data_IF_136768595074
#
_entry.id   IF_136768595074
#
_cell.length_a   1.000
_cell.length_b   1.000
_cell.length_c   1.000
_cell.angle_alpha   90.00
_cell.angle_beta   90.00
_cell.angle_gamma   90.00
#
_symmetry.space_group_name_H-M   'P 1'
#
loop_
_entity.id
_entity.type
_entity.pdbx_description
1 polymer ?
#
# COMPACT_ATOMS: atom_id res chain seq x y z
N UNK A 1 -8.32 -15.59 -20.84
CA UNK A 1 -7.02 -15.44 -20.98
C UNK A 1 -6.49 -17.20 -19.69
N UNK A 2 -6.21 -18.42 -20.15
CA UNK A 2 -6.23 -19.70 -19.31
C UNK A 2 -4.48 -19.52 -18.94
N UNK A 3 -4.47 -19.75 -17.93
CA UNK A 3 -3.60 -19.76 -16.87
C UNK A 3 -2.52 -20.72 -17.36
N UNK A 4 -1.50 -20.71 -18.15
CA UNK A 4 -0.94 -22.38 -18.45
C UNK A 4 -0.16 -22.68 -17.10
N UNK A 5 -1.20 -23.85 -16.72
CA UNK A 5 -1.13 -24.34 -15.52
C UNK A 5 -1.34 -26.02 -15.57
N UNK A 6 0.33 -26.75 -15.79
CA UNK A 6 0.25 -28.07 -15.50
C UNK A 6 -0.23 -29.32 -16.12
N UNK A 7 -0.06 -29.02 -17.43
CA UNK A 7 -0.41 -30.09 -19.05
C UNK A 7 0.89 -29.49 -19.71
N UNK A 8 1.94 -30.60 -19.69
CA UNK A 8 2.80 -30.43 -20.45
C UNK A 8 3.21 -30.54 -21.55
N UNK A 9 2.29 -30.97 -22.04
CA UNK A 9 1.69 -31.29 -23.96
C UNK A 9 0.85 -29.69 -24.29
N UNK A 10 0.32 -29.07 -23.70
CA UNK A 10 -0.39 -27.84 -23.91
C UNK A 10 0.70 -26.68 -23.93
N UNK A 11 1.71 -26.81 -23.14
CA UNK A 11 2.59 -25.75 -23.27
C UNK A 11 3.35 -25.69 -24.38
N UNK A 12 3.53 -27.06 -24.66
CA UNK A 12 4.52 -27.52 -25.97
C UNK A 12 4.51 -26.80 -26.83
N UNK A 13 2.82 -27.10 -26.87
CA UNK A 13 2.14 -26.78 -28.40
C UNK A 13 1.75 -25.69 -28.71
N UNK A 14 1.40 -24.80 -28.00
CA UNK A 14 1.67 -22.98 -27.77
C UNK A 14 2.62 -22.89 -27.76
N UNK A 15 3.76 -22.82 -27.49
CA UNK A 15 5.46 -22.32 -27.73
C UNK A 15 5.66 -22.46 -29.05
N UNK A 16 5.69 -24.04 -29.47
CA UNK A 16 5.72 -24.18 -31.14
C UNK A 16 5.00 -23.57 -32.13
N UNK A 17 3.62 -23.13 -31.65
CA UNK A 17 2.89 -22.20 -32.43
C UNK A 17 3.10 -20.64 -32.42
N UNK A 18 3.59 -20.38 -31.02
CA UNK A 18 3.69 -18.82 -31.26
C UNK A 18 5.32 -18.88 -31.71
N UNK A 19 6.32 -19.86 -31.67
CA UNK A 19 7.41 -19.56 -32.65
C UNK A 19 7.13 -19.57 -34.00
N UNK A 20 6.27 -20.16 -34.78
CA UNK A 20 5.56 -20.23 -36.17
C UNK A 20 5.17 -18.95 -36.45
N UNK A 21 4.37 -18.27 -35.37
CA UNK A 21 3.98 -16.94 -35.51
C UNK A 21 4.68 -15.75 -35.87
N UNK A 22 5.95 -16.14 -34.82
CA UNK A 22 7.01 -14.89 -34.91
C UNK A 22 7.55 -15.12 -36.18
N UNK A 23 8.18 -16.57 -36.64
CA UNK A 23 9.11 -16.96 -38.11
C UNK A 23 8.42 -16.36 -39.24
N UNK A 24 7.31 -17.06 -39.37
CA UNK A 24 6.04 -17.25 -40.33
C UNK A 24 5.51 -15.61 -40.65
N UNK A 25 5.14 -15.34 -39.55
CA UNK A 25 4.09 -14.22 -39.99
C UNK A 25 4.87 -12.59 -39.40
N UNK A 26 5.19 -12.41 -37.95
CA UNK A 26 5.58 -11.10 -37.75
C UNK A 26 7.03 -10.68 -38.32
N UNK A 27 7.60 -11.38 -38.25
CA UNK A 27 9.53 -11.28 -39.15
C UNK A 27 9.21 -10.80 -40.36
N UNK A 28 8.33 -11.25 -41.63
CA UNK A 28 8.18 -11.03 -42.64
C UNK A 28 7.64 -9.73 -42.93
N UNK A 29 6.65 -9.60 -42.46
CA UNK A 29 5.78 -7.96 -42.25
C UNK A 29 6.42 -6.70 -41.87
N UNK A 30 7.63 -7.18 -41.09
CA UNK A 30 8.32 -5.84 -40.00
C UNK A 30 9.62 -5.40 -40.92
N UNK A 31 9.72 -4.88 -42.30
CA UNK A 31 10.23 -4.15 -43.35
C UNK A 31 10.67 -3.27 -42.99
N UNK A 32 10.72 -2.61 -41.65
CA UNK A 32 11.21 -1.66 -41.11
C UNK A 32 11.68 -1.43 -39.93
N UNK A 33 12.94 -0.75 -39.11
CA UNK A 33 13.29 -0.49 -38.15
C UNK A 33 12.03 0.46 -37.34
N UNK A 34 11.34 0.32 -36.13
CA UNK A 34 10.94 1.31 -35.18
C UNK A 34 9.06 1.46 -35.70
N UNK A 35 8.72 0.63 -36.23
CA UNK A 35 7.43 0.57 -36.63
C UNK A 35 6.23 -0.30 -35.76
N UNK A 36 6.77 -1.36 -35.37
CA UNK A 36 6.38 -2.42 -34.36
C UNK A 36 5.76 -2.01 -32.78
N UNK A 37 4.67 -1.59 -32.43
CA UNK A 37 4.81 -1.73 -31.15
C UNK A 37 3.98 -3.29 -30.29
N UNK A 38 5.11 -3.78 -29.83
CA UNK A 38 4.45 -5.42 -29.31
C UNK A 38 4.19 -4.99 -27.65
N UNK A 39 2.74 -5.61 -27.36
CA UNK A 39 2.55 -6.09 -26.20
C UNK A 39 2.15 -7.50 -26.04
N UNK A 40 3.14 -8.28 -24.85
CA UNK A 40 3.35 -9.61 -24.74
C UNK A 40 2.99 -10.29 -23.93
N UNK A 41 2.01 -11.41 -23.59
CA UNK A 41 1.38 -11.49 -22.34
C UNK A 41 1.63 -13.00 -21.73
N UNK A 42 1.95 -13.79 -21.50
CA UNK A 42 2.16 -14.95 -21.43
C UNK A 42 2.74 -15.79 -19.54
N UNK A 43 1.68 -15.66 -19.14
CA UNK A 43 1.67 -16.23 -17.77
C UNK A 43 2.63 -17.54 -17.32
N UNK A 44 3.82 -17.33 -17.68
CA UNK A 44 4.39 -18.91 -16.99
C UNK A 44 4.56 -19.18 -15.28
N UNK A 45 5.28 -19.92 -15.06
CA UNK A 45 5.46 -20.64 -13.30
C UNK A 45 6.72 -20.07 -13.18
N UNK A 46 7.95 -20.54 -14.27
CA UNK A 46 9.01 -20.17 -13.30
C UNK A 46 10.24 -19.77 -14.95
N UNK A 47 11.38 -19.47 -15.25
CA UNK A 47 12.14 -18.25 -15.49
C UNK A 47 12.53 -19.37 -16.58
N UNK A 48 12.53 -20.32 -17.05
CA UNK A 48 13.11 -21.94 -18.23
C UNK A 48 11.93 -21.31 -18.86
N UNK A 49 10.71 -21.35 -18.87
CA UNK A 49 9.48 -21.55 -19.68
C UNK A 49 9.28 -19.90 -19.89
N UNK A 50 9.65 -18.87 -18.80
CA UNK A 50 9.51 -17.83 -19.23
C UNK A 50 10.08 -17.21 -20.60
N UNK A 51 12.17 -18.14 -20.45
CA UNK A 51 12.48 -17.40 -21.65
C UNK A 51 11.97 -18.27 -23.00
N UNK A 52 11.52 -19.52 -22.45
CA UNK A 52 11.50 -20.39 -23.75
C UNK A 52 9.94 -19.68 -24.44
N UNK A 53 9.16 -18.97 -23.85
CA UNK A 53 8.31 -18.10 -24.32
C UNK A 53 8.84 -16.81 -24.94
N UNK A 54 9.54 -16.31 -24.64
CA UNK A 54 10.35 -14.93 -25.11
C UNK A 54 11.31 -15.20 -26.58
N UNK A 55 12.29 -16.51 -26.29
CA UNK A 55 13.22 -16.15 -27.08
C UNK A 55 12.72 -16.45 -28.52
N UNK A 56 11.83 -16.66 -29.09
CA UNK A 56 11.12 -16.60 -30.41
C UNK A 56 11.05 -15.11 -30.75
N UNK A 57 10.96 -14.10 -29.61
CA UNK A 57 11.06 -12.73 -30.13
C UNK A 57 12.39 -12.28 -30.67
N UNK A 58 13.62 -12.90 -29.82
CA UNK A 58 15.04 -13.02 -29.82
C UNK A 58 15.64 -13.25 -31.11
N UNK A 59 15.09 -14.60 -31.33
CA UNK A 59 16.01 -14.92 -32.48
C UNK A 59 15.66 -14.54 -33.90
N UNK A 60 16.48 -14.37 -34.52
CA UNK A 60 16.63 -13.49 -35.67
C UNK A 60 16.11 -12.38 -35.70
N UNK A 61 16.28 -11.17 -34.66
CA UNK A 61 16.65 -9.52 -34.62
C UNK A 61 17.62 -9.04 -34.69
N UNK A 62 18.62 -9.15 -35.95
CA UNK A 62 19.75 -8.67 -35.72
C UNK A 62 19.37 -6.58 -35.91
N UNK A 63 17.98 -6.75 -36.37
CA UNK A 63 17.96 -5.33 -37.36
C UNK A 63 16.18 -4.53 -37.37
N UNK A 64 15.62 -5.51 -36.32
CA UNK A 64 14.27 -5.01 -36.23
C UNK A 64 14.40 -4.68 -35.16
N UNK A 65 14.56 -3.51 -34.71
CA UNK A 65 14.22 -2.66 -33.58
C UNK A 65 13.17 -2.04 -33.27
N UNK A 66 12.13 -2.87 -32.45
CA UNK A 66 10.48 -2.25 -32.24
C UNK A 66 10.40 -0.72 -31.53
N UNK A 67 9.40 -0.48 -32.16
CA UNK A 67 9.07 0.85 -31.77
C UNK A 67 8.78 1.36 -30.43
N UNK A 68 8.50 -0.10 -29.79
CA UNK A 68 8.16 -0.42 -28.22
C UNK A 68 7.87 -1.58 -27.96
N UNK A 69 8.29 -2.61 -26.83
CA UNK A 69 7.70 -3.49 -25.89
C UNK A 69 7.54 -3.56 -24.86
N UNK A 70 6.27 -3.78 -24.81
CA UNK A 70 5.53 -4.64 -23.75
C UNK A 70 5.37 -6.06 -23.43
N UNK A 71 5.81 -6.67 -22.15
CA UNK A 71 6.07 -7.87 -22.04
C UNK A 71 5.49 -8.27 -20.48
N UNK A 72 4.74 -9.27 -19.88
CA UNK A 72 4.22 -9.54 -18.73
C UNK A 72 4.56 -11.16 -18.61
N UNK A 73 5.33 -11.68 -17.93
CA UNK A 73 5.45 -13.44 -17.74
C UNK A 73 4.73 -13.85 -16.73
N UNK A 74 4.23 -12.77 -16.01
CA UNK A 74 3.43 -13.69 -14.89
C UNK A 74 2.34 -12.44 -14.13
N UNK A 75 1.06 -13.20 -13.71
CA UNK A 75 -0.01 -12.38 -13.38
C UNK A 75 0.58 -11.71 -12.04
N UNK A 76 1.83 -12.47 -11.12
CA UNK A 76 1.67 -11.83 -9.54
C UNK A 76 3.77 -11.31 -10.23
N UNK A 77 3.90 -10.36 -9.15
CA UNK A 77 5.60 -9.62 -9.10
C UNK A 77 6.65 -11.21 -8.86
N UNK A 78 7.61 -11.25 -9.97
CA UNK A 78 8.53 -12.64 -9.80
C UNK A 78 9.45 -11.69 -10.13
N UNK A 79 10.57 -11.34 -9.09
CA UNK A 79 11.97 -10.49 -9.45
C UNK A 79 12.34 -10.90 -10.80
N UNK A 80 12.68 -12.59 -10.80
CA UNK A 80 13.51 -12.92 -11.93
C UNK A 80 13.02 -12.34 -13.24
N UNK A 81 11.75 -13.00 -13.51
CA UNK A 81 10.76 -13.17 -14.49
C UNK A 81 10.68 -11.69 -14.94
N UNK A 82 10.81 -10.62 -13.73
CA UNK A 82 10.61 -9.20 -14.28
C UNK A 82 11.72 -8.68 -15.10
N UNK A 83 13.03 -9.45 -14.40
CA UNK A 83 14.41 -9.12 -15.39
C UNK A 83 14.69 -9.79 -16.51
N UNK A 84 13.89 -10.82 -16.62
CA UNK A 84 13.84 -11.51 -17.86
C UNK A 84 13.02 -10.38 -19.15
N UNK A 85 12.01 -10.12 -18.30
CA UNK A 85 11.26 -9.02 -19.02
C UNK A 85 11.84 -8.27 -19.30
N UNK A 86 12.45 -7.10 -18.55
CA UNK A 86 13.01 -5.90 -18.65
C UNK A 86 14.43 -6.13 -19.99
N UNK A 87 14.95 -6.90 -19.48
CA UNK A 87 16.44 -7.57 -20.57
C UNK A 87 15.70 -7.39 -21.53
N UNK A 88 14.76 -8.79 -21.72
CA UNK A 88 13.83 -8.71 -23.47
C UNK A 88 13.15 -7.93 -23.87
N UNK A 89 12.55 -6.96 -23.55
CA UNK A 89 12.44 -5.65 -23.71
C UNK A 89 13.32 -4.95 -24.34
N UNK A 90 14.74 -4.18 -23.72
CA UNK A 90 15.69 -3.85 -23.87
C UNK A 90 16.30 -4.12 -25.03
N UNK A 91 16.45 -5.35 -25.20
CA UNK A 91 17.61 -6.09 -26.00
C UNK A 91 16.25 -5.43 -27.92
N UNK A 92 14.96 -5.85 -27.14
CA UNK A 92 14.11 -5.64 -28.27
C UNK A 92 14.08 -4.49 -29.17
N UNK A 93 14.39 -3.64 -28.44
CA UNK A 93 14.15 -2.08 -28.69
C UNK A 93 15.59 -1.00 -29.23
N UNK A 94 16.44 -1.72 -28.34
CA UNK A 94 17.93 -0.77 -28.73
C UNK A 94 18.67 -1.35 -29.51
N UNK A 95 18.15 -2.97 -29.81
CA UNK A 95 19.02 -3.88 -30.05
C UNK A 95 20.55 -4.21 -29.19
N UNK A 96 21.14 -5.30 -29.58
CA UNK A 96 22.06 -5.77 -28.65
C UNK A 96 23.27 -4.83 -28.75
N UNK A 97 23.32 -3.43 -29.26
CA UNK A 97 24.27 -2.43 -29.35
C UNK A 97 24.27 -1.42 -28.04
N UNK A 98 23.16 -1.38 -27.60
CA UNK A 98 23.17 0.07 -26.35
C UNK A 98 23.99 -0.45 -25.58
N UNK A 99 23.86 -1.74 -25.30
CA UNK A 99 25.33 -2.59 -23.95
C UNK A 99 26.79 -1.73 -24.58
N UNK A 100 26.93 -1.57 -25.60
CA UNK A 100 28.68 -0.96 -25.97
C UNK A 100 28.19 0.39 -26.49
N UNK A 101 27.39 1.08 -26.34
CA UNK A 101 27.90 2.83 -26.36
C UNK A 101 28.25 3.23 -25.22
N UNK A 102 28.01 3.13 -23.89
CA UNK A 102 28.35 4.09 -22.94
C UNK A 102 30.12 3.84 -22.91
N UNK A 103 31.02 3.47 -23.96
CA UNK A 103 31.97 3.27 -23.90
C UNK A 103 32.91 4.34 -24.33
N UNK A 104 32.34 5.06 -25.02
CA UNK A 104 32.80 6.34 -26.23
C UNK A 104 32.21 7.52 -26.77
N UNK A 105 31.02 7.58 -25.67
CA UNK A 105 30.90 8.72 -25.53
C UNK A 105 30.51 9.43 -24.04
N UNK A 106 31.93 10.30 -23.42
CA UNK A 106 31.63 10.75 -22.19
C UNK A 106 29.97 11.56 -22.21
N UNK A 107 29.26 11.37 -22.35
CA UNK A 107 28.15 12.08 -21.66
C UNK A 107 28.17 12.21 -20.27
N UNK A 108 28.30 13.02 -20.13
CA UNK A 108 28.69 13.94 -18.52
C UNK A 108 27.93 13.77 -17.71
N UNK A 109 27.91 13.05 -16.56
CA UNK A 109 26.91 12.63 -15.70
C UNK A 109 26.48 13.92 -15.18
N UNK A 110 25.24 14.16 -15.01
CA UNK A 110 24.96 15.13 -13.95
C UNK A 110 25.61 15.10 -12.61
N UNK A 111 26.41 15.95 -12.01
CA UNK A 111 26.75 16.10 -10.62
C UNK A 111 25.62 16.30 -9.25
N UNK A 112 24.65 15.24 -9.14
CA UNK A 112 23.89 15.88 -8.71
C UNK A 112 23.99 16.21 -6.76
N UNK A 113 25.48 15.56 -6.02
CA UNK A 113 25.82 15.74 -5.35
C UNK A 113 26.88 17.25 -5.23
N UNK A 114 26.82 17.99 -6.51
CA UNK A 114 27.43 18.73 -6.44
C UNK A 114 26.33 20.28 -5.82
N UNK A 115 25.47 20.11 -6.00
CA UNK A 115 24.39 20.99 -5.59
C UNK A 115 23.89 20.92 -4.25
N UNK A 116 23.77 22.26 -3.56
CA UNK A 116 23.46 22.52 -2.24
C UNK A 116 22.19 21.64 -1.88
N UNK A 117 22.12 21.06 -0.71
CA UNK A 117 21.24 20.51 0.05
C UNK A 117 19.64 20.93 -0.29
N UNK A 118 19.50 22.07 -0.01
CA UNK A 118 18.19 22.20 -0.17
C UNK A 118 17.39 22.56 -1.42
N UNK A 119 18.53 22.30 -2.82
CA UNK A 119 17.90 22.10 -4.34
C UNK A 119 17.41 20.33 -4.05
N UNK A 120 18.74 19.69 -3.58
CA UNK A 120 18.82 18.04 -4.04
C UNK A 120 17.62 17.56 -2.86
N UNK A 121 17.10 17.95 -1.72
CA UNK A 121 16.02 18.10 -1.18
C UNK A 121 14.55 18.21 -2.07
N UNK A 122 14.56 19.52 -2.57
CA UNK A 122 13.82 19.79 -3.46
C UNK A 122 13.37 19.34 -4.80
N UNK A 123 14.49 18.69 -5.26
CA UNK A 123 14.60 17.58 -6.31
C UNK A 123 14.18 15.97 -6.22
N UNK A 124 14.30 15.85 -4.71
CA UNK A 124 14.26 14.84 -4.33
C UNK A 124 12.62 14.56 -3.74
N UNK A 125 12.13 15.39 -3.33
CA UNK A 125 10.29 15.40 -3.16
C UNK A 125 9.48 15.98 -4.64
N UNK A 126 9.87 16.01 -5.71
CA UNK A 126 9.53 15.54 -7.08
C UNK A 126 9.76 13.94 -7.27
N UNK A 127 10.22 13.36 -6.49
CA UNK A 127 10.58 11.92 -6.71
C UNK A 127 9.38 11.05 -6.21
N UNK A 128 9.39 9.81 -6.53
CA UNK A 128 7.93 8.64 -5.45
C UNK A 128 8.31 8.49 -4.27
N UNK A 129 9.64 9.71 -3.68
CA UNK A 129 10.20 9.61 -2.03
C UNK A 129 8.62 10.28 -1.26
N UNK A 130 8.01 10.69 -1.85
CA UNK A 130 6.29 11.22 -1.51
C UNK A 130 4.99 10.76 -2.25
N UNK A 131 4.38 10.04 -1.73
CA UNK A 131 3.38 9.25 -2.49
C UNK A 131 2.50 11.02 -2.37
N UNK A 132 1.65 10.71 -3.53
CA UNK A 132 0.66 12.18 -4.14
C UNK A 132 -0.51 12.19 -2.83
N UNK A 133 -0.88 10.97 -2.34
CA UNK A 133 -1.74 11.02 -0.91
C UNK A 133 -1.03 11.53 0.18
N UNK A 134 0.29 11.83 0.24
CA UNK A 134 1.12 11.38 1.57
C UNK A 134 1.10 10.75 2.32
N UNK A 135 0.41 9.16 2.33
CA UNK A 135 -0.08 7.98 3.10
C UNK A 135 0.61 6.96 2.64
N UNK A 136 1.91 6.64 3.27
CA UNK A 136 2.24 5.10 3.32
C UNK A 136 1.89 4.26 4.14
N UNK A 137 1.30 3.18 3.93
CA UNK A 137 0.44 1.52 4.61
C UNK A 137 1.68 1.01 4.90
N UNK A 138 2.29 0.47 6.51
CA UNK A 138 2.89 -0.08 6.63
C UNK A 138 2.52 -1.46 7.24
N UNK A 139 2.91 -2.87 6.83
CA UNK A 139 2.42 -3.88 7.97
C UNK A 139 3.92 -5.13 7.76
N UNK A 140 3.92 -5.86 8.98
CA UNK A 140 5.40 -6.49 9.28
C UNK A 140 5.48 -7.48 7.89
N UNK A 141 4.28 -8.17 7.09
CA UNK A 141 4.75 -9.02 6.00
C UNK A 141 5.20 -7.94 4.82
N UNK A 142 4.56 -7.06 4.33
CA UNK A 142 4.75 -6.08 3.34
C UNK A 142 5.77 -5.18 3.63
N UNK A 143 6.11 -5.05 4.49
CA UNK A 143 7.01 -3.57 4.73
C UNK A 143 6.28 -2.39 4.51
N UNK A 144 6.70 -1.53 3.65
CA UNK A 144 6.12 0.01 3.11
C UNK A 144 5.76 -0.16 1.85
N UNK A 145 3.85 -0.14 1.61
CA UNK A 145 3.00 -0.62 0.51
C UNK A 145 2.90 1.00 0.44
N UNK A 146 2.23 1.32 -0.68
CA UNK A 146 0.69 1.77 -1.26
C UNK A 146 -0.56 1.11 -1.67
N UNK A 147 -1.44 1.03 -0.57
CA UNK A 147 -2.69 0.34 -1.24
C UNK A 147 -3.63 1.23 -1.95
N UNK A 148 -3.39 0.87 -3.41
CA UNK A 148 -4.04 0.74 -4.13
C UNK A 148 -5.10 -0.33 -4.10
N UNK A 149 -6.51 0.11 -3.13
CA UNK A 149 -8.03 -0.54 -3.26
C UNK A 149 -8.36 -0.37 -4.10
N UNK A 150 -8.14 -1.05 -5.47
CA UNK A 150 -8.93 -1.81 -6.75
C UNK A 150 -9.83 -2.59 -5.89
N UNK A 151 -10.96 -2.34 -5.43
CA UNK A 151 -11.92 -3.26 -5.50
C UNK A 151 -11.61 -4.51 -6.55
N UNK A 152 -11.08 -5.39 -6.64
CA UNK A 152 -10.91 -6.36 -7.76
C UNK A 152 -11.72 -7.86 -7.70
N UNK A 153 -12.79 -7.76 -6.62
CA UNK A 153 -13.88 -8.18 -6.61
C UNK A 153 -15.07 -7.33 -7.04
N UNK A 154 -15.24 -5.70 -7.01
CA UNK A 154 -16.62 -5.58 -7.39
C UNK A 154 -16.88 -5.82 -8.67
N UNK A 155 -16.04 -5.24 -10.08
CA UNK A 155 -16.00 -5.26 -11.26
C UNK A 155 -16.30 -6.84 -11.76
N UNK A 156 -15.99 -7.99 -11.00
CA UNK A 156 -16.99 -9.68 -11.13
C UNK A 156 -17.95 -9.99 -11.05
N UNK A 157 -18.25 -9.32 -9.84
CA UNK A 157 -19.24 -9.61 -9.42
C UNK A 157 -20.77 -9.21 -9.14
N UNK A 158 -20.56 -7.48 -9.07
CA UNK A 158 -21.41 -6.42 -9.58
C UNK A 158 -21.69 -5.42 -10.37
N UNK A 159 -22.31 -5.99 -11.46
CA UNK A 159 -22.30 -4.41 -12.81
C UNK A 159 -23.25 -3.49 -11.76
N UNK A 160 -23.67 -3.57 -11.00
CA UNK A 160 -24.96 -2.66 -10.46
C UNK A 160 -25.31 -1.84 -9.44
N UNK A 161 -23.78 -2.01 -8.47
CA UNK A 161 -23.21 -1.26 -7.42
C UNK A 161 -22.96 0.12 -7.93
N UNK A 162 -24.03 1.15 -7.66
CA UNK A 162 -23.77 2.48 -8.43
C UNK A 162 -22.85 2.99 -8.30
N UNK A 163 -22.03 3.63 -9.67
CA UNK A 163 -21.10 4.51 -10.00
C UNK A 163 -21.01 5.73 -9.03
N UNK A 164 -22.58 5.86 -8.41
CA UNK A 164 -22.33 7.51 -7.64
C UNK A 164 -22.02 7.57 -6.22
N UNK A 165 -22.16 6.07 -5.74
CA UNK A 165 -21.05 6.27 -4.54
C UNK A 165 -19.46 6.44 -4.38
N UNK A 166 -18.95 6.23 -5.57
CA UNK A 166 -17.47 6.87 -5.94
C UNK A 166 -17.57 7.78 -6.52
N UNK A 167 -18.85 9.01 -6.86
CA UNK A 167 -18.70 10.20 -7.72
C UNK A 167 -19.10 11.10 -6.31
N UNK A 168 -18.46 10.96 -5.30
CA UNK A 168 -18.54 12.04 -3.96
C UNK A 168 -16.99 12.56 -4.51
N UNK A 169 -17.62 13.98 -5.10
CA UNK A 169 -17.41 15.55 -5.49
C UNK A 169 -15.62 15.58 -5.07
N UNK A 170 -15.25 15.37 -3.58
CA UNK A 170 -14.38 15.79 -3.42
C UNK A 170 -13.40 14.71 -3.02
N UNK A 171 -13.46 13.60 -3.35
CA UNK A 171 -12.04 12.61 -3.56
C UNK A 171 -11.63 13.35 -4.74
N UNK A 172 -9.96 13.18 -4.63
CA UNK A 172 -8.99 13.61 -5.78
C UNK A 172 -8.94 12.45 -6.62
N UNK A 173 -9.92 12.09 -7.21
CA UNK A 173 -9.87 10.38 -8.05
C UNK A 173 -8.79 10.84 -9.23
N UNK A 174 -8.82 12.02 -9.37
CA UNK A 174 -7.27 12.07 -10.34
C UNK A 174 -5.69 11.77 -9.91
N UNK A 175 -5.62 11.30 -8.72
CA UNK A 175 -4.85 11.40 -7.75
C UNK A 175 -4.14 9.81 -7.95
N UNK A 176 -5.06 9.25 -7.42
CA UNK A 176 -5.10 8.08 -7.24
C UNK A 176 -5.15 7.20 -8.97
N UNK A 177 -5.40 7.55 -9.81
CA UNK A 177 -5.09 7.75 -11.37
C UNK A 177 -3.72 7.99 -11.65
N UNK A 178 -3.16 9.15 -11.22
CA UNK A 178 -1.92 8.67 -11.61
C UNK A 178 -0.91 7.79 -11.23
N UNK A 179 -1.23 7.28 -10.16
CA UNK A 179 -0.35 5.92 -9.01
C UNK A 179 -0.96 4.58 -9.79
N UNK A 180 -1.78 4.59 -10.66
CA UNK A 180 -2.36 3.10 -11.10
C UNK A 180 -2.00 3.00 -12.41
N UNK A 181 -1.06 1.83 -13.13
CA UNK A 181 -1.17 1.49 -14.57
C UNK A 181 -2.47 0.96 -14.56
N UNK A 182 -3.17 0.23 -14.55
CA UNK A 182 -4.04 -0.56 -14.48
C UNK A 182 -5.26 0.31 -14.88
N UNK A 183 -5.76 1.47 -14.55
CA UNK A 183 -6.86 2.34 -15.41
C UNK A 183 -6.38 2.74 -15.99
N UNK A 184 -5.64 2.98 -16.72
CA UNK A 184 -4.92 3.48 -18.33
C UNK A 184 -4.72 3.41 -18.99
N UNK A 185 -5.01 1.89 -19.05
CA UNK A 185 -4.90 0.54 -20.26
C UNK A 185 -6.14 0.35 -20.82
N UNK A 186 -6.48 -0.11 -22.20
CA UNK A 186 -7.63 -0.52 -22.59
C UNK A 186 -7.65 -1.41 -22.05
N UNK A 187 -8.79 -1.89 -21.54
CA UNK A 187 -9.18 -3.19 -20.70
C UNK A 187 -8.73 -4.65 -21.95
N UNK A 188 -8.53 -4.24 -23.08
CA UNK A 188 -8.23 -5.80 -23.71
C UNK A 188 -6.81 -5.57 -23.72
N UNK A 189 -5.70 -4.85 -23.52
CA UNK A 189 -4.39 -5.22 -23.82
C UNK A 189 -3.86 -5.78 -22.42
N UNK A 190 -4.73 -5.79 -21.36
CA UNK A 190 -4.09 -6.43 -20.04
C UNK A 190 -3.21 -4.90 -19.14
N UNK A 191 -2.35 -5.65 -18.28
CA UNK A 191 -1.69 -4.77 -17.30
C UNK A 191 -0.04 -5.10 -17.55
N UNK A 192 1.13 -3.79 -17.76
CA UNK A 192 2.39 -4.58 -17.52
C UNK A 192 3.17 -3.66 -16.32
N UNK A 193 2.35 -3.57 -15.35
CA UNK A 193 2.83 -2.81 -13.94
C UNK A 193 3.77 -3.54 -13.43
N UNK A 194 5.22 -3.29 -12.97
CA UNK A 194 6.19 -4.10 -12.65
C UNK A 194 5.63 -4.29 -11.22
N UNK A 195 4.99 -3.54 -10.55
CA UNK A 195 4.86 -3.31 -8.70
C UNK A 195 3.94 -4.74 -8.75
N UNK A 196 3.09 -4.94 -9.67
CA UNK A 196 1.71 -5.70 -9.52
C UNK A 196 2.23 -7.00 -10.20
N UNK A 197 3.07 -7.15 -11.22
CA UNK A 197 3.05 -8.42 -12.17
C UNK A 197 4.51 -8.59 -12.84
N UNK A 198 5.02 -9.75 -12.74
CA UNK A 198 6.68 -9.84 -13.89
C UNK A 198 6.34 -9.24 -14.67
N UNK A 199 6.36 -7.97 -14.96
CA UNK A 199 5.97 -7.39 -16.35
C UNK A 199 7.25 -6.21 -16.67
N UNK A 200 7.45 -5.95 -17.56
CA UNK A 200 8.22 -4.36 -18.12
C UNK A 200 7.74 -3.89 -19.20
N UNK A 201 7.70 -2.92 -19.79
CA UNK A 201 6.77 -1.94 -20.79
C UNK A 201 7.97 -0.79 -21.10
N UNK A 202 8.53 -0.88 -22.33
CA UNK A 202 8.82 0.51 -22.61
C UNK A 202 8.10 1.63 -23.21
N UNK A 203 6.77 1.15 -23.49
CA UNK A 203 5.79 2.02 -24.16
C UNK A 203 5.05 2.83 -23.21
N UNK A 204 4.70 2.29 -22.13
CA UNK A 204 4.20 2.88 -20.87
C UNK A 204 4.80 2.48 -19.72
N UNK A 205 5.55 3.97 -18.96
CA UNK A 205 6.09 3.81 -18.07
C UNK A 205 5.58 3.08 -16.97
N UNK A 206 5.85 2.36 -15.88
CA UNK A 206 4.93 1.99 -14.39
C UNK A 206 5.22 3.47 -13.75
N UNK A 207 3.52 3.82 -13.61
CA UNK A 207 3.66 5.43 -12.47
C UNK A 207 3.34 4.55 -11.35
N UNK A 208 2.97 3.37 -11.34
CA UNK A 208 2.74 2.01 -9.59
C UNK A 208 3.69 2.98 -8.59
N UNK A 209 3.66 3.15 -7.44
CA UNK A 209 4.45 3.23 -6.26
C UNK A 209 5.15 2.78 -5.64
N UNK A 210 6.31 2.21 -5.77
CA UNK A 210 7.06 0.99 -5.03
C UNK A 210 7.78 1.74 -3.96
N UNK A 211 8.12 1.65 -2.93
CA UNK A 211 9.14 1.97 -1.85
C UNK A 211 10.95 2.51 -3.17
N UNK A 212 10.42 3.22 -2.85
CA UNK A 212 12.39 4.55 -3.03
C UNK A 212 13.30 3.91 -2.42
N UNK A 213 13.28 2.72 -2.82
CA UNK A 213 14.62 1.87 -2.87
C UNK A 213 15.99 2.17 -3.35
N UNK A 214 15.78 2.28 -4.70
CA UNK A 214 16.53 2.89 -5.74
C UNK A 214 17.10 4.18 -5.39
N UNK A 215 16.43 5.48 -4.75
CA UNK A 215 17.19 6.32 -4.24
C UNK A 215 17.91 6.30 -2.90
N UNK A 216 17.59 5.16 -2.51
CA UNK A 216 18.62 5.19 -1.16
C UNK A 216 19.15 4.15 -0.97
N UNK A 217 20.02 3.42 -2.12
CA UNK A 217 20.72 2.67 -2.11
C UNK A 217 22.28 2.93 -3.65
N UNK A 218 21.88 4.61 -3.72
CA UNK A 218 22.97 5.45 -4.58
C UNK A 218 23.97 5.53 -3.24
N UNK A 219 24.24 6.13 -2.69
CA UNK A 219 25.04 6.99 -1.49
C UNK A 219 24.15 6.70 -0.58
N UNK A 220 25.62 7.13 0.71
CA UNK A 220 25.19 7.79 2.39
C UNK A 220 23.80 8.65 2.31
N UNK A 221 24.94 9.92 1.74
CA UNK A 221 24.48 11.45 1.47
C UNK A 221 22.48 11.41 0.86
N UNK A 222 22.91 10.59 -0.39
CA UNK A 222 21.25 10.57 -1.36
C UNK A 222 20.53 9.95 -0.15
N UNK A 223 21.48 8.71 0.77
CA UNK A 223 19.41 8.11 1.65
C UNK A 223 19.55 8.72 2.40
N UNK A 224 20.75 9.89 3.32
CA UNK A 224 20.11 10.83 4.28
C UNK A 224 18.84 11.55 4.16
N UNK A 225 19.11 12.25 2.99
CA UNK A 225 18.33 13.41 1.85
C UNK A 225 17.40 12.74 1.99
N UNK A 226 17.34 11.46 1.33
CA UNK A 226 15.85 10.79 0.72
C UNK A 226 14.99 10.29 1.55
N UNK A 227 15.81 9.78 3.12
CA UNK A 227 14.93 9.28 4.18
C UNK A 227 14.31 10.54 4.63
N UNK A 228 15.03 11.48 4.85
CA UNK A 228 14.45 12.97 5.78
C UNK A 228 13.01 13.31 5.06
N UNK A 229 12.96 13.31 3.69
CA UNK A 229 11.92 13.33 2.67
C UNK A 229 10.72 12.53 3.29
N UNK A 230 11.16 11.51 2.75
CA UNK A 230 10.11 10.29 2.86
C UNK A 230 9.35 10.22 4.27
N UNK A 231 10.26 10.47 6.00
CA UNK A 231 9.84 10.59 6.76
C UNK A 231 9.03 11.54 7.28
N UNK A 232 9.36 12.69 6.71
CA UNK A 232 9.17 13.91 6.81
C UNK A 232 7.68 14.49 6.51
N UNK A 233 7.68 13.71 5.22
CA UNK A 233 6.43 14.21 4.17
C UNK A 233 5.32 13.05 4.39
N UNK A 234 5.29 11.79 4.19
CA UNK A 234 4.87 11.32 4.33
C UNK A 234 3.93 10.67 5.95
N UNK A 235 2.69 10.32 5.65
CA UNK A 235 1.54 9.80 6.99
C UNK A 235 2.05 8.62 7.47
N UNK A 236 2.54 7.84 8.05
CA UNK A 236 2.20 5.85 7.93
C UNK A 236 1.35 5.38 8.81
N UNK A 237 0.55 4.72 7.83
CA UNK A 237 -0.15 4.27 8.22
C UNK A 237 -0.20 2.61 8.61
N UNK A 238 0.30 2.54 9.94
CA UNK A 238 0.71 0.80 10.52
C UNK A 238 -0.51 0.15 11.08
N UNK A 239 -0.15 -0.46 9.78
CA UNK A 239 -2.01 -1.48 9.87
C UNK A 239 -1.55 -3.63 10.59
N UNK A 240 -2.18 -3.84 10.74
CA UNK A 240 -2.09 -5.09 11.23
C UNK A 240 -1.56 -6.37 10.33
N UNK A 241 -1.27 -7.25 10.77
CA UNK A 241 -0.49 -8.43 9.95
C UNK A 241 -1.29 -8.83 8.90
N UNK A 242 -0.72 -8.90 7.71
CA UNK A 242 -1.25 -8.87 6.54
C UNK A 242 -2.41 -8.08 5.52
N UNK A 243 -2.39 -7.17 6.45
CA UNK A 243 -3.53 -5.32 6.20
C UNK A 243 -4.99 -6.59 6.67
N UNK A 244 -5.41 -7.50 7.44
CA UNK A 244 -6.57 -7.86 7.99
C UNK A 244 -7.07 -7.23 8.37
N UNK A 245 -7.91 -6.15 8.97
CA UNK A 245 -8.18 -4.81 9.43
C UNK A 245 -9.64 -5.84 9.90
N UNK A 246 -10.42 -6.45 8.78
CA UNK A 246 -11.71 -6.86 9.17
C UNK A 246 -11.40 -8.30 10.49
N UNK A 247 -10.51 -8.89 10.33
CA UNK A 247 -10.50 -10.00 11.78
C UNK A 247 -10.59 -9.67 12.77
N UNK A 248 -11.47 -10.36 13.40
CA UNK A 248 -11.73 -10.27 14.53
C UNK A 248 -10.21 -10.57 15.73
N UNK A 249 -9.76 -9.99 16.45
CA UNK A 249 -8.81 -10.51 17.36
C UNK A 249 -9.17 -11.75 17.77
N UNK A 250 -8.41 -13.10 17.30
CA UNK A 250 -8.54 -14.35 18.37
C UNK A 250 -7.44 -14.64 19.18
N UNK A 251 -6.71 -13.85 19.02
CA UNK A 251 -5.40 -14.10 19.72
C UNK A 251 -4.51 -12.57 20.26
N UNK A 252 -3.85 -12.67 20.71
CA UNK A 252 -2.91 -11.59 21.11
C UNK A 252 -1.68 -11.38 20.82
N UNK A 253 -0.92 -10.55 19.62
CA UNK A 253 0.24 -10.31 18.66
C UNK A 253 1.53 -10.59 20.16
N UNK A 254 2.52 -11.26 19.48
CA UNK A 254 3.62 -11.59 20.39
C UNK A 254 4.31 -9.69 20.56
N UNK A 255 3.92 -9.52 19.36
CA UNK A 255 4.36 -7.83 19.47
C UNK A 255 3.76 -6.93 18.56
N UNK A 256 3.41 -5.43 18.87
CA UNK A 256 2.25 -4.74 18.23
C UNK A 256 2.69 -4.24 16.81
N UNK A 257 2.05 -4.32 15.67
CA UNK A 257 2.43 -3.85 14.41
C UNK A 257 3.69 -2.61 14.67
N UNK A 258 3.04 -1.26 15.39
CA UNK A 258 3.73 -0.07 15.71
C UNK A 258 5.35 -0.31 16.39
N UNK A 259 5.30 -1.34 17.19
CA UNK A 259 6.57 -1.68 17.94
C UNK A 259 7.53 -2.50 16.99
N UNK A 260 6.92 -2.46 15.58
CA UNK A 260 8.61 -3.54 14.65
C UNK A 260 8.32 -2.27 13.72
N UNK A 261 7.28 -1.63 13.15
CA UNK A 261 7.39 -0.66 12.86
C UNK A 261 8.60 0.23 13.07
N UNK A 262 8.55 0.98 14.60
CA UNK A 262 9.39 1.55 15.07
C UNK A 262 11.09 1.49 15.23
N UNK A 263 11.08 -0.01 15.48
CA UNK A 263 12.33 -0.69 15.13
C UNK A 263 12.77 -0.71 13.73
N UNK A 264 12.40 0.32 12.32
CA UNK A 264 13.18 -0.17 11.44
C UNK A 264 13.07 1.24 10.68
N UNK A 265 12.27 2.21 12.05
CA UNK A 265 13.45 3.71 11.53
C UNK A 265 14.83 3.83 12.00
N UNK A 266 15.32 4.11 10.95
CA UNK A 266 16.89 4.51 11.27
C UNK A 266 16.96 5.76 12.46
N UNK A 267 18.03 5.75 12.96
CA UNK A 267 18.76 6.92 14.07
C UNK A 267 18.17 7.93 13.88
N UNK A 268 18.36 8.87 12.84
CA UNK A 268 18.97 10.03 12.46
C UNK A 268 17.34 10.09 11.53
N UNK A 269 16.56 9.30 11.47
CA UNK A 269 15.06 9.36 10.78
C UNK A 269 13.93 9.53 11.73
N UNK A 270 14.43 8.97 13.15
CA UNK A 270 12.94 9.22 13.67
C UNK A 270 12.77 10.59 14.26
N UNK A 271 13.07 11.80 14.58
CA UNK A 271 13.12 13.21 14.56
C UNK A 271 11.83 13.49 13.61
N UNK A 272 12.09 13.17 11.99
CA UNK A 272 11.20 13.54 11.16
C UNK A 272 10.07 12.95 10.78
N UNK A 273 9.81 12.43 11.74
CA UNK A 273 8.15 11.28 11.75
C UNK A 273 7.05 12.48 12.50
N UNK A 274 6.45 12.97 11.55
CA UNK A 274 5.20 13.95 11.81
C UNK A 274 3.75 13.39 12.20
N UNK A 275 3.70 12.00 11.30
CA UNK A 275 2.15 11.46 11.77
C UNK A 275 2.29 10.51 11.30
N UNK A 276 1.86 9.21 12.79
CA UNK A 276 1.15 8.04 13.10
C UNK A 276 -0.06 7.66 12.64
N UNK A 277 -0.61 6.86 12.07
CA UNK A 277 -1.70 6.00 12.02
C UNK A 277 -1.79 4.93 12.55
N UNK A 278 -2.11 4.13 13.52
CA UNK A 278 -2.45 3.29 13.90
C UNK A 278 -3.80 2.76 13.88
N UNK A 279 -3.77 1.54 13.42
CA UNK A 279 -5.27 0.82 13.19
C UNK A 279 -5.31 -0.36 14.15
N UNK A 280 -5.51 -0.11 14.26
CA UNK A 280 -6.42 -1.43 15.47
C UNK A 280 -7.61 -2.31 14.86
N UNK A 281 -7.31 -3.66 15.09
CA UNK A 281 -8.46 -4.92 14.28
C UNK A 281 -9.85 -4.40 15.47
N UNK A 282 -11.10 -5.41 14.50
CA UNK A 282 -11.76 -5.15 15.39
C UNK A 282 -12.45 -6.24 16.70
N UNK A 283 -12.88 -5.46 17.41
CA UNK A 283 -13.30 -6.35 18.96
C UNK A 283 -14.61 -6.83 18.53
N UNK A 284 -14.34 -8.14 19.22
CA UNK A 284 -15.83 -9.32 19.13
C UNK A 284 -16.39 -9.34 20.14
N UNK A 285 -17.84 -9.86 19.97
CA UNK A 285 -18.64 -10.23 20.98
C UNK A 285 -18.23 -11.92 21.43
N UNK A 286 -17.67 -12.32 20.78
CA UNK A 286 -17.46 -13.80 21.55
C UNK A 286 -16.18 -13.84 22.10
N UNK A 287 -15.08 -12.80 21.72
CA UNK A 287 -13.93 -12.77 22.27
C UNK A 287 -13.22 -12.05 23.61
N UNK A 288 -13.26 -12.71 24.88
CA UNK A 288 -12.41 -11.92 25.76
C UNK A 288 -11.06 -11.03 25.21
N UNK A 289 -10.70 -11.47 24.51
CA UNK A 289 -9.52 -11.27 23.54
C UNK A 289 -9.00 -9.61 23.50
N UNK A 290 -8.40 -8.67 25.17
CA UNK A 290 -8.00 -7.63 24.72
C UNK A 290 -7.11 -7.57 23.86
N UNK A 291 -6.75 -6.52 22.61
CA UNK A 291 -5.32 -6.37 22.08
C UNK A 291 -4.81 -6.53 22.86
N UNK A 292 -4.64 -5.85 24.04
CA UNK A 292 -3.30 -5.38 24.87
C UNK A 292 -3.18 -6.02 26.08
N UNK A 293 -4.05 -6.77 27.06
CA UNK A 293 -3.65 -7.62 28.46
C UNK A 293 -2.80 -6.91 28.76
N UNK A 294 -3.37 -6.20 30.15
CA UNK A 294 -2.36 -5.99 31.06
C UNK A 294 -1.51 -7.32 31.29
N UNK A 295 -0.01 -7.07 31.75
CA UNK A 295 1.23 -8.02 31.81
C UNK A 295 1.05 -9.14 30.62
N UNK A 296 0.90 -8.96 29.45
CA UNK A 296 1.25 -9.58 27.95
C UNK A 296 2.35 -9.37 27.60
N UNK A 297 2.75 -9.81 26.80
CA UNK A 297 3.59 -9.64 26.28
C UNK A 297 3.70 -8.51 25.38
N UNK A 298 2.33 -8.27 24.66
CA UNK A 298 2.04 -7.37 23.59
C UNK A 298 2.23 -6.12 24.49
N UNK A 299 1.74 -6.25 25.82
CA UNK A 299 1.52 -4.96 26.82
C UNK A 299 2.85 -4.39 27.23
N UNK A 300 3.67 -5.27 27.57
CA UNK A 300 5.38 -4.82 27.51
C UNK A 300 5.63 -4.13 26.20
N UNK A 301 5.95 -5.08 24.84
CA UNK A 301 6.56 -4.58 23.90
C UNK A 301 5.66 -3.24 23.59
N UNK A 302 4.31 -2.78 23.63
CA UNK A 302 4.05 -1.28 23.80
C UNK A 302 4.15 -0.89 24.82
N UNK A 303 4.49 -1.02 25.91
CA UNK A 303 4.83 -0.25 26.66
C UNK A 303 6.77 0.13 26.36
N UNK A 304 7.47 -0.61 25.82
CA UNK A 304 8.76 -0.17 25.72
C UNK A 304 8.47 0.54 24.83
N UNK A 305 7.89 0.19 23.15
CA UNK A 305 7.93 1.43 22.30
C UNK A 305 7.02 2.60 22.71
N UNK A 306 6.61 2.28 23.77
CA UNK A 306 6.43 4.10 24.06
C UNK A 306 7.17 4.58 24.87
N UNK A 307 7.87 4.11 25.59
CA UNK A 307 9.32 4.34 26.19
C UNK A 307 10.21 4.90 25.35
N UNK A 308 10.56 4.16 24.39
CA UNK A 308 11.68 4.54 23.22
C UNK A 308 11.08 5.73 22.68
N UNK A 309 9.71 5.47 21.99
CA UNK A 309 9.17 6.82 21.49
C UNK A 309 8.92 8.33 21.86
N UNK A 310 8.78 8.09 23.22
CA UNK A 310 9.24 9.42 24.18
C UNK A 310 10.71 9.69 24.25
N UNK A 311 11.68 8.94 24.26
CA UNK A 311 13.31 9.64 24.47
C UNK A 311 13.58 9.75 22.75
N UNK A 312 13.03 9.32 21.46
CA UNK A 312 13.41 9.55 20.19
C UNK A 312 12.56 10.48 18.94
N UNK A 313 11.70 10.67 19.48
CA UNK A 313 10.44 11.21 18.57
C UNK A 313 10.08 12.61 18.84
N UNK A 314 10.04 13.40 18.09
CA UNK A 314 9.35 14.71 18.40
C UNK A 314 8.04 15.04 18.81
N UNK A 315 7.42 14.68 19.97
CA UNK A 315 5.90 14.24 19.94
C UNK A 315 5.59 15.66 19.70
N UNK A 316 5.97 17.12 20.16
CA UNK A 316 5.20 17.87 20.29
C UNK A 316 4.86 18.46 18.64
N UNK A 317 5.86 17.75 17.73
CA UNK A 317 5.10 17.51 16.29
C UNK A 317 4.31 16.32 15.86
N UNK A 318 4.61 15.27 16.43
CA UNK A 318 4.34 14.29 16.10
C UNK A 318 2.81 14.06 15.94
N UNK A 319 1.61 13.84 15.12
CA UNK A 319 0.53 13.48 15.27
C UNK A 319 -0.11 11.62 15.55
N UNK A 320 -0.43 11.32 16.41
CA UNK A 320 -1.34 9.95 16.60
C UNK A 320 -2.56 9.90 16.34
N UNK A 321 -3.16 9.14 15.23
CA UNK A 321 -4.47 9.06 15.02
C UNK A 321 -4.57 7.25 15.22
N UNK A 322 -5.44 6.80 16.31
CA UNK A 322 -5.37 5.79 16.71
C UNK A 322 -7.48 5.46 15.54
N UNK A 323 -7.05 4.21 14.62
CA UNK A 323 -8.51 4.13 14.13
C UNK A 323 -8.57 2.55 14.70
N UNK A 324 -9.77 2.21 14.96
CA UNK A 324 -10.59 1.09 15.38
C UNK A 324 -11.02 0.66 13.60
N UNK A 325 -10.73 -0.52 13.64
CA UNK A 325 -11.55 -1.30 12.24
C UNK A 325 -12.85 -1.31 12.50
N UNK A 326 -13.93 -0.74 11.34
CA UNK A 326 -15.21 -1.72 11.32
C UNK A 326 -14.77 -3.09 10.96
N UNK A 327 -15.91 -4.19 11.67
CA UNK A 327 -16.34 -5.32 11.25
C UNK A 327 -16.88 -4.64 9.52
N UNK A 328 -15.71 -5.26 8.95
CA UNK A 328 -16.17 -5.47 7.09
C UNK A 328 -17.36 -6.50 6.89
N UNK A 329 -17.31 -7.60 8.10
CA UNK A 329 -18.07 -8.46 7.73
C UNK A 329 -19.96 -7.77 7.76
N UNK A 330 -20.01 -7.03 8.75
CA UNK A 330 -21.03 -6.47 8.74
C UNK A 330 -21.16 -5.49 7.59
N UNK A 331 -20.43 -4.88 6.70
CA UNK A 331 -20.73 -4.27 5.40
C UNK A 331 -21.14 -4.85 4.25
N UNK A 332 -20.44 -6.07 3.99
CA UNK A 332 -20.97 -7.30 3.25
C UNK A 332 -21.88 -8.04 2.63
N UNK A 333 -22.73 -8.30 4.09
CA UNK A 333 -23.57 -8.93 4.21
C UNK A 333 -23.82 -10.23 3.52
N UNK A 334 -22.35 -11.08 3.73
CA UNK A 334 -22.19 -12.52 2.89
C UNK A 334 -21.97 -13.51 3.63
N UNK A 335 -21.78 -13.42 5.22
CA UNK A 335 -21.18 -14.09 6.15
C UNK A 335 -22.62 -14.52 7.37
N UNK A 336 -22.63 -15.82 7.41
CA UNK A 336 -23.60 -16.00 8.73
C UNK A 336 -23.45 -14.95 9.96
N UNK A 337 -21.84 -14.76 10.27
CA UNK A 337 -21.50 -14.17 10.99
C UNK A 337 -22.20 -12.50 10.91
N UNK A 338 -22.21 -12.04 9.76
CA UNK A 338 -22.85 -10.84 9.74
C UNK A 338 -24.43 -10.76 10.28
N UNK A 339 -25.17 -12.01 10.08
CA UNK A 339 -26.33 -12.06 10.22
C UNK A 339 -26.90 -12.35 12.07
N UNK A 340 -26.11 -13.53 12.31
CA UNK A 340 -26.16 -13.62 13.74
C UNK A 340 -25.36 -12.83 14.88
N UNK A 341 -24.61 -11.43 14.46
CA UNK A 341 -24.16 -10.46 14.82
C UNK A 341 -25.16 -9.07 14.75
N UNK A 342 -26.27 -9.08 14.13
CA UNK A 342 -27.45 -7.97 13.60
C UNK A 342 -28.76 -8.73 14.56
N UNK A 343 -28.84 -9.78 15.06
CA UNK A 343 -29.51 -10.46 15.72
C UNK A 343 -29.61 -10.77 16.90
N UNK A 344 -28.92 -11.12 17.74
CA UNK A 344 -28.45 -11.67 19.01
C UNK A 344 -28.10 -10.09 20.02
N UNK A 345 -28.90 -8.60 19.47
CA UNK A 345 -28.40 -7.86 20.45
C UNK A 345 -26.53 -7.94 20.96
N UNK A 346 -25.90 -6.59 21.31
CA UNK A 346 -25.46 -7.03 22.63
C UNK A 346 -25.55 -6.67 23.54
N UNK A 347 -25.05 -7.59 24.55
CA UNK A 347 -25.08 -7.37 26.05
C UNK A 347 -24.78 -6.45 26.62
N UNK A 348 -25.82 -5.51 28.07
CA UNK A 348 -24.69 -4.38 28.81
C UNK A 348 -23.19 -4.81 28.95
N UNK A 349 -22.92 -6.19 29.57
CA UNK A 349 -21.97 -6.49 29.72
C UNK A 349 -20.23 -7.03 28.21
N UNK A 350 -21.12 -7.42 27.65
CA UNK A 350 -20.35 -7.26 26.24
C UNK A 350 -19.83 -5.78 25.76
N UNK A 351 -21.12 -5.09 26.10
CA UNK A 351 -20.44 -3.67 25.89
C UNK A 351 -19.22 -3.02 26.37
N UNK A 352 -19.60 -3.64 27.96
CA UNK A 352 -18.10 -3.04 28.40
C UNK A 352 -16.91 -3.64 28.33
N UNK A 353 -17.13 -4.82 28.19
CA UNK A 353 -15.49 -5.57 27.77
C UNK A 353 -15.26 -4.73 26.52
N UNK A 354 -15.76 -4.52 25.25
CA UNK A 354 -15.75 -4.31 24.38
C UNK A 354 -15.38 -2.51 24.44
N UNK A 355 -15.68 -1.64 25.34
CA UNK A 355 -15.59 -0.29 25.54
C UNK A 355 -14.09 -0.20 26.32
N UNK A 356 -14.22 -1.49 27.51
CA UNK A 356 -12.47 -1.51 28.46
C UNK A 356 -11.42 -1.57 27.83
N UNK A 357 -11.29 -2.74 26.40
CA UNK A 357 -10.70 -3.11 25.43
C UNK A 357 -9.84 -1.95 24.54
N UNK A 358 -11.14 -1.15 23.73
CA UNK A 358 -10.55 0.51 23.46
C UNK A 358 -9.46 1.34 24.51
N UNK A 359 -10.44 1.46 25.46
CA UNK A 359 -9.41 2.16 26.20
C UNK A 359 -8.45 1.71 27.64
N UNK A 360 -8.45 0.66 27.72
CA UNK A 360 -7.19 -0.18 27.83
C UNK A 360 -6.12 -0.87 26.97
N UNK A 361 -6.45 -0.97 25.40
CA UNK A 361 -4.91 -0.46 24.28
C UNK A 361 -4.43 0.50 24.31
N UNK A 362 -5.10 1.96 24.36
CA UNK A 362 -4.69 3.53 24.28
C UNK A 362 -4.28 3.83 25.27
N UNK A 363 -4.46 3.12 26.45
CA UNK A 363 -4.20 3.37 27.64
C UNK A 363 -2.59 4.10 28.15
N UNK A 364 -1.76 2.79 27.33
CA UNK A 364 -0.63 3.28 27.97
C UNK A 364 -0.01 4.28 27.11
N UNK A 365 -0.68 5.02 26.04
CA UNK A 365 0.07 6.56 25.28
C UNK A 365 -0.25 7.66 26.34
N UNK A 366 -0.78 8.08 27.47
CA UNK A 366 -0.42 8.42 28.40
C UNK A 366 1.18 8.77 29.10
N UNK A 367 1.89 7.83 28.44
CA UNK A 367 3.41 8.16 28.12
C UNK A 367 3.87 8.75 27.73
N UNK A 368 3.46 9.49 26.90
CA UNK A 368 4.08 10.26 25.82
C UNK A 368 3.48 11.83 25.80
N UNK A 369 4.01 12.44 27.46
CA UNK A 369 3.76 13.70 27.77
C UNK A 369 4.82 14.50 27.18
N UNK A 370 3.40 15.55 26.44
CA UNK A 370 4.13 16.66 24.96
C UNK A 370 3.54 16.26 23.48
N UNK A 371 2.79 15.54 23.85
CA UNK A 371 1.93 15.30 22.49
C UNK A 371 0.70 15.75 22.34
N UNK A 372 1.09 17.21 21.58
CA UNK A 372 -0.23 17.83 21.48
C UNK A 372 -1.48 17.43 20.30
N UNK A 373 -1.13 16.33 19.85
CA UNK A 373 -2.39 15.99 18.54
C UNK A 373 -2.40 14.26 18.60
N UNK A 374 -3.54 14.10 19.35
CA UNK A 374 -4.21 12.69 19.58
C UNK A 374 -5.49 12.70 19.35
N UNK A 375 -5.61 11.71 18.15
CA UNK A 375 -7.16 11.66 17.70
C UNK A 375 -7.55 10.06 17.77
N UNK A 376 -8.82 10.36 18.11
CA UNK A 376 -9.33 8.76 18.01
C UNK A 376 -10.64 8.32 17.25
N UNK A 377 -10.73 7.34 16.08
CA UNK A 377 -11.76 7.18 15.02
C UNK A 377 -12.24 5.68 15.72
N UNK A 378 -13.43 5.73 15.55
CA UNK A 378 -14.44 4.42 16.28
C UNK A 378 -15.07 4.42 15.07
N UNK A 379 -14.77 3.24 13.78
CA UNK A 379 -15.74 2.62 12.90
C UNK A 379 -17.00 2.46 13.25
N UNK A 380 -17.18 1.17 13.99
CA UNK A 380 -18.45 0.65 14.17
C UNK A 380 -18.79 1.04 15.42
N UNK A 381 -18.40 1.71 16.60
CA UNK A 381 -19.42 1.98 17.67
C UNK A 381 -20.48 2.84 18.09
N UNK A 382 -20.59 3.80 16.99
CA UNK A 382 -21.94 4.27 16.61
C UNK A 382 -23.10 3.37 16.09
N UNK A 383 -22.69 1.97 16.00
CA UNK A 383 -23.42 0.89 15.87
C UNK A 383 -23.64 0.29 17.06
N UNK A 384 -22.94 0.14 17.89
CA UNK A 384 -22.70 -1.05 18.89
C UNK A 384 -23.43 0.07 20.43
N UNK A 385 -23.41 1.61 20.36
CA UNK A 385 -24.06 2.34 20.87
C UNK A 385 -25.64 2.14 21.04
N UNK A 386 -25.85 2.01 19.64
CA UNK A 386 -27.30 1.95 19.25
C UNK A 386 -28.37 0.89 19.72
N UNK A 387 -27.34 -0.04 19.55
CA UNK A 387 -27.70 -1.43 20.29
C UNK A 387 -27.83 -2.07 21.68
N UNK A 388 -26.98 -1.01 22.07
CA UNK A 388 -26.37 -1.10 23.83
C UNK A 388 -27.11 -0.34 24.45
N UNK A 389 -28.37 0.64 24.15
CA UNK A 389 -29.11 1.46 24.65
C UNK A 389 -28.10 2.44 25.54
N UNK A 390 -27.08 3.01 24.71
CA UNK A 390 -26.03 3.75 25.57
C UNK A 390 -26.34 5.21 24.50
N UNK A 391 -26.80 6.36 25.76
CA UNK A 391 -27.20 7.10 25.05
C UNK A 391 -26.25 8.38 24.43
N UNK A 392 -24.77 7.78 24.21
CA UNK A 392 -23.71 8.95 24.21
C UNK A 392 -23.33 8.44 22.80
N UNK A 393 -23.15 9.38 21.99
CA UNK A 393 -22.68 9.05 20.59
C UNK A 393 -21.20 8.77 20.31
N UNK A 394 -20.85 7.97 19.23
CA UNK A 394 -19.26 7.81 19.51
C UNK A 394 -18.36 8.76 19.31
N UNK A 395 -18.83 10.04 19.21
CA UNK A 395 -18.14 10.84 19.00
C UNK A 395 -17.70 11.30 20.49
N UNK A 396 -18.50 10.98 21.60
CA UNK A 396 -18.17 11.63 23.03
C UNK A 396 -17.51 10.49 23.45
N UNK A 397 -17.66 9.00 23.10
CA UNK A 397 -16.96 8.10 23.43
C UNK A 397 -15.31 8.07 22.87
N UNK A 398 -15.19 8.64 21.80
CA UNK A 398 -14.21 9.26 20.58
C UNK A 398 -13.23 9.95 22.18
N UNK A 399 -13.87 11.30 21.90
CA UNK A 399 -13.66 12.23 23.33
C UNK A 399 -13.37 11.80 24.64
N UNK A 400 -14.13 11.23 25.22
CA UNK A 400 -13.43 10.01 26.40
C UNK A 400 -12.52 9.11 26.66
N UNK A 401 -11.90 8.83 25.35
CA UNK A 401 -10.94 7.94 25.00
C UNK A 401 -9.26 9.07 24.73
N UNK A 402 -9.91 10.06 23.95
CA UNK A 402 -8.60 11.47 23.74
C UNK A 402 -8.85 12.09 24.87
N UNK A 403 -9.48 12.44 26.15
CA UNK A 403 -9.13 12.75 27.50
C UNK A 403 -8.34 11.75 28.62
N UNK A 404 -9.43 10.39 28.52
CA UNK A 404 -8.19 9.35 29.12
C UNK A 404 -6.87 9.74 29.18
N UNK A 405 -6.41 9.86 27.94
CA UNK A 405 -4.95 9.42 27.36
C UNK A 405 -4.52 10.83 27.19
N UNK A 406 -4.90 11.99 27.38
CA UNK A 406 -4.39 13.64 26.39
C UNK A 406 -4.20 14.03 28.18
N UNK A 407 -5.21 13.79 28.98
CA UNK A 407 -5.75 15.07 30.24
C UNK A 407 -7.05 15.14 29.97
N UNK A 408 -7.53 15.83 31.15
CA UNK A 408 -9.19 16.20 31.06
C UNK A 408 -9.51 17.31 30.59
N UNK A 409 -8.72 17.98 30.42
CA UNK A 409 -9.01 19.39 29.27
C UNK A 409 -8.52 19.07 28.04
N UNK A 410 -8.47 18.10 27.25
CA UNK A 410 -8.34 18.15 25.66
C UNK A 410 -9.39 17.95 25.34
N UNK A 411 -9.58 18.68 24.30
CA UNK A 411 -10.09 19.02 23.65
C UNK A 411 -9.51 18.79 21.82
N UNK A 412 -10.07 17.65 21.28
CA UNK A 412 -9.68 17.16 20.17
C UNK A 412 -9.88 17.92 19.11
N UNK A 413 -11.49 18.78 19.25
CA UNK A 413 -11.83 19.49 18.24
C UNK A 413 -11.43 20.92 18.03
N UNK A 414 -10.44 21.81 19.16
CA UNK A 414 -10.12 22.58 19.40
C UNK A 414 -8.35 22.34 18.95
N UNK A 415 -8.00 21.05 19.01
CA UNK A 415 -6.29 20.13 18.38
C UNK A 415 -6.39 19.95 17.04
N UNK A 416 -7.34 20.88 16.32
CA UNK A 416 -7.87 20.46 15.18
C UNK A 416 -8.39 19.20 14.52
N UNK A 417 -8.81 18.32 15.03
CA UNK A 417 -9.48 16.83 14.59
C UNK A 417 -10.27 17.11 13.31
N UNK A 418 -11.06 18.28 13.26
CA UNK A 418 -12.16 18.53 12.59
C UNK A 418 -11.13 19.10 10.74
N UNK A 419 -9.93 19.32 10.76
CA UNK A 419 -9.18 20.19 9.86
C UNK A 419 -8.10 19.33 9.24
N UNK A 420 -7.77 18.20 10.38
CA UNK A 420 -7.27 16.97 9.68
C UNK A 420 -7.44 16.35 8.41
N UNK A 421 -6.64 16.11 7.30
CA UNK A 421 -6.99 15.02 6.49
C UNK A 421 -7.05 13.64 6.65
N UNK A 422 -8.63 13.45 6.72
CA UNK A 422 -8.52 12.04 7.10
C UNK A 422 -7.85 11.49 6.03
N UNK A 423 -7.36 10.19 6.76
CA UNK A 423 -6.62 9.11 6.36
C UNK A 423 -7.19 8.51 4.74
N UNK A 424 -6.56 7.79 3.36
CA UNK A 424 -7.11 7.10 2.68
C UNK A 424 -7.74 5.56 3.29
N UNK A 425 -6.72 5.57 4.23
CA UNK A 425 -7.38 4.12 4.60
C UNK A 425 -8.36 4.39 5.43
N UNK A 426 -9.02 5.33 6.81
CA UNK A 426 -10.04 6.18 7.17
C UNK A 426 -11.40 6.36 5.98
N UNK A 427 -11.22 6.99 5.26
CA UNK A 427 -12.16 7.34 4.13
C UNK A 427 -12.98 6.11 4.18
N UNK A 428 -12.06 4.97 3.31
CA UNK A 428 -12.74 3.68 2.48
C UNK A 428 -13.07 2.61 3.60
N UNK A 429 -12.64 2.75 5.25
CA UNK A 429 -12.71 1.67 5.98
C UNK A 429 -13.96 2.41 6.65
N UNK A 430 -13.83 3.29 7.60
CA UNK A 430 -14.94 3.56 8.44
C UNK A 430 -15.98 4.17 7.27
N UNK A 431 -16.14 4.48 5.92
CA UNK A 431 -17.16 5.34 5.53
C UNK A 431 -17.41 6.90 6.15
N UNK A 432 -16.43 7.59 6.84
CA UNK A 432 -16.87 8.73 7.06
C UNK A 432 -16.77 9.52 5.99
N UNK A 433 -17.71 9.66 5.46
CA UNK A 433 -18.16 11.28 4.64
C UNK A 433 -17.42 12.44 5.48
N UNK A 434 -16.77 13.18 5.53
CA UNK A 434 -16.78 14.37 5.61
C UNK A 434 -17.89 14.87 6.06
N UNK A 435 -18.20 15.18 7.32
CA UNK A 435 -19.34 16.09 8.08
C UNK A 435 -18.82 17.47 6.94
N UNK A 436 -18.83 17.85 5.68
CA UNK A 436 -19.42 19.01 5.31
C UNK A 436 -20.08 19.94 5.86
N UNK A 437 -19.11 20.47 6.79
CA UNK A 437 -20.42 21.90 7.48
C UNK A 437 -19.55 22.62 6.71
#
# INVERSE_FOLDING_TARGET
MRAFRENGRGVRKALKGWRRTCEQYLRPHIALPSQLRLNFTCDVGDVETGTKAVQPLLSGTPQTLLAGCSIRLCRKPDPELSALAETTVNLLIRGGRALKMSANGAQVSFRFMDLPTELRLCILEFTNLVLPSDEVEWNAVHGYYHKLRMTDRHERRFPTINKSMYHSRDMPYAEAEKISCWRKEPRLIGCFCKVHHAAYSSIQLCQCWSPPTPIVLVSRSMQDDGLSIFFRQNRFVIVPDGGKTWKVVDKNPARLPVSVFSRQIPEDCQHYLRSLELVFPVFGKQTPFQYCPPQSAACHDWNQTLDWAKENLNLQNLIINAYFAPSHQLMMGQTDFSRNFRQEGMSAAQYQIIKNSHISTLAPLKKLRGLDKFFVYLGDFARWLREGNDPKSAAEFEHEIEQSVMGGEYDAVAAGKKFQRAGFWCQLNLGIRRYNF
#
